data_IF_981726578230
#
_entry.id   IF_981726578230
#
_cell.length_a   1.000
_cell.length_b   1.000
_cell.length_c   1.000
_cell.angle_alpha   90.00
_cell.angle_beta   90.00
_cell.angle_gamma   90.00
#
_symmetry.space_group_name_H-M   'P 1'
#
loop_
_entity.id
_entity.type
_entity.pdbx_description
1 polymer ?
#
# COMPACT_ATOMS: atom_id res chain seq x y z
N UNK A 1 2.75 0.30 3.91
CA UNK A 1 3.96 -0.13 3.84
C UNK A 1 4.31 -0.78 2.72
N UNK A 2 5.19 -0.25 1.74
CA UNK A 2 5.66 -1.11 0.65
C UNK A 2 6.36 -2.82 1.12
N UNK A 3 5.95 -3.79 0.01
CA UNK A 3 7.02 -4.88 0.27
C UNK A 3 8.17 -4.42 0.15
N UNK A 4 9.28 -4.14 0.92
CA UNK A 4 10.62 -3.44 0.25
C UNK A 4 11.53 -4.26 -0.30
N UNK A 5 11.68 -5.19 0.79
CA UNK A 5 12.73 -6.35 -0.03
C UNK A 5 12.16 -7.02 -1.07
N UNK A 6 10.54 -7.42 -1.64
CA UNK A 6 10.23 -7.51 -2.77
C UNK A 6 10.61 -6.54 -3.82
N UNK A 7 9.89 -5.55 -3.61
CA UNK A 7 10.54 -4.37 -4.77
C UNK A 7 12.07 -4.09 -5.05
N UNK A 8 12.98 -4.84 -3.80
CA UNK A 8 14.38 -4.40 -4.51
C UNK A 8 14.89 -5.89 -4.94
N UNK A 9 14.66 -6.81 -4.44
CA UNK A 9 14.58 -8.11 -5.33
C UNK A 9 14.30 -8.13 -6.39
N UNK A 10 13.15 -7.55 -6.87
CA UNK A 10 12.29 -7.83 -8.47
C UNK A 10 12.60 -6.77 -9.06
N UNK A 11 13.26 -5.22 -8.37
CA UNK A 11 14.31 -4.41 -9.59
C UNK A 11 15.12 -4.64 -10.25
N UNK A 12 16.40 -5.75 -9.56
CA UNK A 12 17.03 -6.81 -10.07
C UNK A 12 16.78 -7.31 -11.60
N UNK A 13 15.59 -7.72 -11.78
CA UNK A 13 14.85 -8.70 -12.54
C UNK A 13 14.23 -7.43 -13.66
N UNK A 14 14.59 -6.77 -13.55
CA UNK A 14 13.87 -5.81 -14.42
C UNK A 14 13.77 -5.97 -15.79
N UNK A 15 14.99 -6.21 -15.71
CA UNK A 15 15.20 -6.76 -17.70
C UNK A 15 15.01 -7.76 -18.28
N UNK A 16 14.83 -8.81 -17.27
CA UNK A 16 14.44 -10.00 -17.80
C UNK A 16 13.23 -9.62 -17.93
N UNK A 17 12.81 -9.09 -16.90
CA UNK A 17 10.69 -8.87 -16.75
C UNK A 17 10.06 -8.59 -17.64
N UNK A 18 10.95 -6.77 -18.49
CA UNK A 18 10.41 -6.26 -19.22
C UNK A 18 10.76 -7.14 -20.93
N UNK A 19 12.00 -7.76 -20.60
CA UNK A 19 12.48 -7.83 -22.19
C UNK A 19 12.22 -9.64 -22.42
N UNK A 20 11.49 -9.80 -21.54
CA UNK A 20 11.04 -11.47 -21.73
C UNK A 20 9.84 -11.35 -22.57
N UNK A 21 9.45 -11.96 -23.73
CA UNK A 21 8.36 -11.83 -23.95
C UNK A 21 7.05 -12.91 -23.47
N UNK A 22 6.65 -13.20 -22.35
CA UNK A 22 5.78 -13.81 -21.36
C UNK A 22 4.39 -14.10 -22.55
N UNK A 23 4.81 -15.83 -22.16
CA UNK A 23 3.15 -16.37 -22.78
C UNK A 23 2.79 -16.55 -21.88
N UNK A 24 1.62 -17.31 -22.02
CA UNK A 24 0.64 -17.41 -21.02
C UNK A 24 0.87 -18.99 -20.74
N UNK A 25 2.05 -19.70 -21.47
CA UNK A 25 3.12 -20.62 -20.82
C UNK A 25 3.28 -20.22 -19.71
N UNK A 26 4.52 -19.24 -19.78
CA UNK A 26 5.34 -18.78 -18.83
C UNK A 26 5.24 -18.25 -17.12
N UNK A 27 3.33 -18.26 -17.76
CA UNK A 27 2.67 -17.49 -16.07
C UNK A 27 3.44 -18.15 -15.17
N UNK A 28 3.72 -19.62 -15.13
CA UNK A 28 3.85 -20.22 -13.69
C UNK A 28 5.76 -19.81 -13.45
N UNK A 29 6.65 -19.77 -14.48
CA UNK A 29 7.82 -19.56 -13.97
C UNK A 29 8.02 -17.81 -13.77
N UNK A 30 7.20 -16.85 -14.01
CA UNK A 30 6.86 -15.73 -13.78
C UNK A 30 6.73 -15.86 -12.48
N UNK A 31 5.41 -16.63 -12.07
CA UNK A 31 4.70 -16.29 -10.91
C UNK A 31 5.85 -16.98 -9.57
N UNK A 32 7.32 -17.97 -10.11
CA UNK A 32 7.61 -18.64 -9.30
C UNK A 32 8.74 -17.75 -8.97
N UNK A 33 9.17 -16.74 -9.81
CA UNK A 33 10.18 -15.94 -9.85
C UNK A 33 9.60 -15.01 -8.90
N UNK A 34 8.52 -14.00 -8.75
CA UNK A 34 7.96 -13.26 -7.62
C UNK A 34 7.78 -13.42 -5.90
N UNK A 35 7.40 -15.39 -6.74
CA UNK A 35 7.03 -15.81 -5.11
C UNK A 35 8.46 -15.88 -4.33
N UNK A 36 9.61 -16.65 -4.76
CA UNK A 36 10.88 -16.49 -4.32
C UNK A 36 11.61 -14.93 -3.97
N UNK A 37 10.54 -14.00 -4.31
CA UNK A 37 11.06 -12.67 -3.92
C UNK A 37 10.45 -11.97 -2.83
N UNK A 38 9.18 -12.98 -2.52
CA UNK A 38 8.19 -12.22 -1.98
C UNK A 38 8.57 -12.47 -0.14
N UNK A 39 8.22 -11.24 0.50
CA UNK A 39 8.24 -11.00 1.89
C UNK A 39 8.04 -12.20 3.01
N UNK A 40 8.47 -12.73 3.55
CA UNK A 40 7.87 -13.84 4.49
C UNK A 40 6.48 -13.65 5.18
N UNK A 41 6.67 -11.99 5.86
CA UNK A 41 5.94 -11.13 6.60
C UNK A 41 4.73 -10.50 5.57
N UNK A 42 3.71 -10.37 5.60
CA UNK A 42 2.68 -9.88 4.71
C UNK A 42 3.28 -8.47 5.00
N UNK A 43 3.19 -7.73 4.13
CA UNK A 43 3.12 -5.97 3.86
C UNK A 43 1.44 -5.51 3.95
N UNK A 44 1.16 -4.40 4.48
CA UNK A 44 0.06 -4.25 3.71
C UNK A 44 0.13 -2.38 3.23
N UNK A 45 0.33 -2.69 2.39
CA UNK A 45 0.21 -0.53 1.51
C UNK A 45 -1.50 -0.31 1.42
N UNK A 46 -2.02 -0.87 1.69
CA UNK A 46 -3.66 -0.21 1.26
C UNK A 46 -4.50 -0.85 2.02
N UNK A 47 -5.41 -0.26 2.99
CA UNK A 47 -6.42 -0.99 3.51
C UNK A 47 -7.94 0.15 3.43
N UNK A 48 -8.93 -1.07 2.55
CA UNK A 48 -9.99 -0.36 2.56
C UNK A 48 -11.06 -0.40 3.81
N UNK A 49 -11.07 0.61 4.35
CA UNK A 49 -11.75 0.02 5.78
C UNK A 49 -13.43 0.25 5.60
N UNK A 50 -13.99 1.45 4.62
CA UNK A 50 -14.97 1.38 4.26
C UNK A 50 -15.10 1.34 2.85
N UNK A 51 -15.80 1.10 1.92
CA UNK A 51 -16.54 1.70 0.62
C UNK A 51 -18.16 2.60 0.48
N UNK A 52 -18.16 2.88 1.56
CA UNK A 52 -19.34 4.30 2.22
C UNK A 52 -18.88 5.41 1.39
N UNK A 53 -19.64 6.19 0.26
CA UNK A 53 -18.68 7.63 0.11
C UNK A 53 -19.79 8.38 0.23
N UNK A 54 -19.49 9.87 0.27
CA UNK A 54 -20.56 10.93 0.01
C UNK A 54 -20.44 11.67 -1.37
N UNK A 55 -19.33 11.28 -2.09
CA UNK A 55 -19.03 11.71 -3.61
C UNK A 55 -19.32 10.88 -4.83
N UNK A 56 -19.81 11.58 -5.83
CA UNK A 56 -19.80 11.00 -7.36
C UNK A 56 -19.13 10.91 -8.49
N UNK A 57 -17.76 11.14 -7.85
CA UNK A 57 -16.80 11.21 -8.66
C UNK A 57 -16.73 10.40 -10.40
N UNK A 58 -16.70 11.12 -11.36
CA UNK A 58 -16.91 10.64 -13.03
C UNK A 58 -15.45 9.17 -13.00
N UNK A 59 -14.28 9.70 -12.23
CA UNK A 59 -13.75 8.62 -12.78
C UNK A 59 -13.23 7.40 -11.86
N UNK A 60 -13.84 7.06 -10.54
CA UNK A 60 -14.49 6.86 -9.09
C UNK A 60 -15.18 5.45 -10.00
N UNK A 61 -14.59 3.82 -10.26
CA UNK A 61 -15.20 2.89 -10.61
C UNK A 61 -16.48 2.30 -9.47
N UNK A 62 -16.08 2.86 -8.04
CA UNK A 62 -17.64 2.87 -7.37
C UNK A 62 -18.48 3.36 -7.55
N UNK A 63 -18.67 4.53 -8.22
CA UNK A 63 -20.04 5.08 -8.75
C UNK A 63 -20.80 4.30 -9.82
N UNK A 64 -19.76 3.65 -10.82
CA UNK A 64 -20.42 2.95 -12.38
C UNK A 64 -20.50 1.63 -11.90
N UNK A 65 -19.51 1.21 -11.27
CA UNK A 65 -19.24 -0.57 -11.71
C UNK A 65 -19.48 -0.94 -10.74
N UNK A 66 -19.62 -0.01 -9.29
CA UNK A 66 -19.24 -1.51 -7.99
C UNK A 66 -20.66 -2.11 -7.69
N UNK A 67 -20.72 -3.43 -7.24
CA UNK A 67 -21.57 -4.29 -7.00
C UNK A 67 -21.66 -4.52 -6.19
N UNK A 68 -20.45 -4.43 -5.32
CA UNK A 68 -20.27 -5.08 -3.68
C UNK A 68 -21.28 -4.37 -2.85
N UNK A 69 -22.09 -4.61 -2.17
CA UNK A 69 -22.58 -4.36 -0.75
C UNK A 69 -22.26 -2.81 -0.37
N UNK A 70 -22.68 -1.41 0.13
CA UNK A 70 -21.52 -0.52 1.34
C UNK A 70 -21.74 -1.18 2.38
N UNK A 71 -20.94 -0.89 3.10
CA UNK A 71 -20.72 -1.55 4.12
C UNK A 71 -19.06 -1.41 4.51
N UNK A 72 -18.71 -1.43 6.31
CA UNK A 72 -17.67 -0.64 6.69
C UNK A 72 -17.37 -2.10 6.83
N UNK A 73 -15.61 -2.59 7.34
CA UNK A 73 -14.97 -3.79 7.50
C UNK A 73 -15.10 -3.62 8.57
N UNK A 74 -15.42 -5.14 8.97
CA UNK A 74 -15.83 -5.51 10.78
C UNK A 74 -14.48 -5.52 11.55
N UNK A 75 -14.68 -5.26 12.70
CA UNK A 75 -13.85 -4.65 13.90
C UNK A 75 -13.08 -5.34 13.99
N UNK A 76 -13.15 -7.30 14.09
CA UNK A 76 -12.68 -8.62 14.20
C UNK A 76 -11.86 -8.54 13.13
N UNK A 77 -12.09 -8.38 11.74
CA UNK A 77 -11.56 -8.63 10.30
C UNK A 77 -9.90 -7.57 10.63
N UNK A 78 -10.68 -6.18 10.69
CA UNK A 78 -9.37 -5.52 10.95
C UNK A 78 -8.02 -5.60 12.49
N UNK A 79 -8.77 -6.66 12.99
CA UNK A 79 -7.66 -6.48 14.03
C UNK A 79 -7.23 -7.54 14.01
N UNK A 80 -7.59 -8.67 13.54
CA UNK A 80 -6.60 -9.65 12.81
C UNK A 80 -5.96 -9.61 11.33
N UNK A 81 -6.25 -8.14 10.62
CA UNK A 81 -4.84 -7.94 9.77
C UNK A 81 -3.84 -6.96 10.07
N UNK A 82 -4.17 -6.30 11.70
CA UNK A 82 -3.30 -5.02 12.16
C UNK A 82 -2.22 -6.17 13.02
N UNK A 83 -2.79 -7.29 13.37
CA UNK A 83 -2.29 -7.95 14.45
C UNK A 83 -0.91 -8.80 13.24
N UNK A 84 -1.04 -9.05 11.95
CA UNK A 84 -0.52 -9.66 11.24
C UNK A 84 1.01 -8.38 10.60
N UNK A 85 0.77 -7.62 10.62
CA UNK A 85 1.58 -6.03 9.93
C UNK A 85 2.13 -5.63 11.00
N UNK A 86 3.70 -5.42 10.72
CA UNK A 86 5.12 -5.30 11.34
C UNK A 86 5.73 -4.05 10.89
N UNK A 87 6.11 -3.39 11.57
CA UNK A 87 6.80 -2.13 11.17
C UNK A 87 7.75 -2.25 10.61
N UNK A 88 8.88 -2.14 9.32
CA UNK A 88 10.05 -2.24 8.99
C UNK A 88 11.10 -1.89 9.76
N UNK A 89 11.90 -2.88 10.42
CA UNK A 89 12.69 -2.66 11.07
C UNK A 89 13.70 -1.53 10.51
N UNK A 90 14.77 -1.25 11.37
CA UNK A 90 15.70 -0.08 10.49
C UNK A 90 16.57 0.02 9.42
N UNK A 91 17.21 -1.00 9.90
CA UNK A 91 18.20 -1.51 8.86
C UNK A 91 17.33 -1.98 7.87
N UNK A 92 16.13 -2.60 7.45
CA UNK A 92 15.27 -3.11 6.40
C UNK A 92 15.12 -1.22 6.22
N UNK A 93 14.66 -0.29 6.31
CA UNK A 93 14.20 0.95 5.97
C UNK A 93 15.71 1.50 5.61
N UNK A 94 16.87 1.86 6.02
CA UNK A 94 17.67 2.60 6.19
C UNK A 94 18.74 1.44 4.65
N UNK A 95 18.21 0.17 4.32
CA UNK A 95 18.67 -0.26 2.96
C UNK A 95 18.04 0.32 1.97
N UNK A 96 16.50 0.54 1.96
CA UNK A 96 15.24 1.17 1.16
C UNK A 96 15.95 2.37 0.93
N UNK A 97 16.33 3.68 1.82
CA UNK A 97 17.38 4.94 1.46
C UNK A 97 18.20 4.64 0.07
N UNK A 98 18.87 3.89 0.65
CA UNK A 98 20.49 3.58 0.09
C UNK A 98 19.71 3.42 -1.79
N UNK A 99 18.93 2.27 -1.45
CA UNK A 99 18.10 1.68 -2.57
C UNK A 99 17.74 2.67 -3.71
N UNK A 100 16.97 3.59 -3.04
CA UNK A 100 15.94 4.47 -4.06
C UNK A 100 16.93 5.62 -4.10
N UNK A 101 18.05 6.25 -3.41
CA UNK A 101 18.99 6.61 -3.79
C UNK A 101 20.48 6.45 -4.48
N UNK A 102 20.43 5.26 -4.93
CA UNK A 102 21.92 4.88 -5.62
C UNK A 102 21.03 4.22 -6.88
N UNK A 103 20.06 3.24 -6.88
CA UNK A 103 19.46 3.10 -7.69
C UNK A 103 18.32 3.53 -8.54
N UNK A 104 17.70 4.43 -8.03
CA UNK A 104 16.73 5.35 -8.74
C UNK A 104 16.96 6.18 -8.52
N UNK A 105 17.94 7.16 -7.96
CA UNK A 105 18.32 8.56 -8.25
C UNK A 105 17.12 9.74 -7.37
N UNK A 106 17.00 9.30 -6.56
CA UNK A 106 16.26 10.04 -5.57
C UNK A 106 16.71 10.52 -4.58
N UNK A 107 16.98 11.43 -4.13
CA UNK A 107 17.86 11.80 -3.06
C UNK A 107 16.50 12.68 -1.81
N UNK A 108 17.15 12.19 -0.27
CA UNK A 108 15.81 12.52 0.38
C UNK A 108 15.84 14.24 0.63
N UNK A 109 16.81 15.04 -0.03
CA UNK A 109 16.71 16.86 0.09
C UNK A 109 15.84 17.14 -0.87
N UNK A 110 15.25 16.15 -1.91
CA UNK A 110 14.52 16.30 -2.85
C UNK A 110 13.25 16.48 -2.86
N UNK A 111 12.91 17.91 -2.42
CA UNK A 111 11.05 18.30 -2.45
C UNK A 111 10.08 17.83 -3.32
N UNK A 112 9.77 16.49 -4.01
CA UNK A 112 9.02 16.27 -5.18
C UNK A 112 7.93 15.25 -4.80
N UNK A 113 7.32 14.45 -5.68
CA UNK A 113 6.38 13.75 -5.65
C UNK A 113 7.40 12.42 -5.27
N UNK A 114 7.99 11.99 -5.94
CA UNK A 114 8.75 11.11 -5.81
C UNK A 114 9.54 10.92 -4.02
N UNK A 115 9.74 12.01 -3.51
CA UNK A 115 10.25 11.99 -2.41
C UNK A 115 8.94 11.46 -1.51
N UNK A 116 7.73 12.41 -1.53
CA UNK A 116 6.68 11.75 -0.88
C UNK A 116 6.63 10.18 -1.11
N UNK A 117 6.69 9.91 -1.99
CA UNK A 117 6.11 8.71 -2.35
C UNK A 117 6.87 7.19 -1.54
N UNK A 118 8.84 7.49 -2.06
CA UNK A 118 9.36 6.68 -1.25
C UNK A 118 10.06 6.76 -0.32
N UNK A 119 9.92 7.90 0.31
CA UNK A 119 10.09 8.18 1.58
C UNK A 119 9.61 8.46 2.81
N UNK A 120 7.90 8.32 2.13
CA UNK A 120 6.64 8.65 3.26
C UNK A 120 5.62 7.28 3.02
N UNK A 121 5.37 7.54 1.56
CA UNK A 121 4.45 6.07 1.81
C UNK A 121 5.15 5.05 1.85
N UNK A 122 6.35 4.29 1.59
CA UNK A 122 6.96 3.57 2.01
C UNK A 122 6.76 2.91 3.61
N UNK A 123 6.66 3.79 4.12
CA UNK A 123 6.25 3.58 5.86
C UNK A 123 5.32 3.59 6.51
N UNK A 124 3.75 4.16 5.63
CA UNK A 124 2.44 4.48 5.86
C UNK A 124 2.21 3.13 5.72
N UNK A 125 0.74 2.70 6.52
CA UNK A 125 -0.02 2.41 5.40
C UNK A 125 -1.31 3.38 5.62
N UNK A 126 -1.92 2.93 4.16
CA UNK A 126 -2.99 3.84 3.43
C UNK A 126 -4.27 3.35 3.63
N UNK A 127 -5.56 4.38 4.47
CA UNK A 127 -6.47 3.65 5.17
C UNK A 127 -7.68 3.93 4.11
N UNK A 128 -7.52 3.90 2.38
CA UNK A 128 -8.46 4.79 1.65
C UNK A 128 -8.62 3.32 0.58
N UNK A 129 -9.65 3.44 -0.05
CA UNK A 129 -10.23 2.43 -0.86
C UNK A 129 -11.24 3.46 -1.99
N UNK A 130 -11.89 3.15 -2.30
CA UNK A 130 -12.87 3.64 -2.83
C UNK A 130 -14.20 4.53 -2.23
N UNK A 131 -14.08 3.95 -0.96
CA UNK A 131 -14.94 4.88 -0.01
C UNK A 131 -14.09 6.11 0.50
N UNK A 132 -14.86 6.65 1.37
CA UNK A 132 -14.65 8.06 1.83
C UNK A 132 -14.20 7.59 3.12
N UNK A 133 -12.89 7.79 3.75
CA UNK A 133 -12.70 7.28 4.61
C UNK A 133 -13.26 7.44 6.39
N UNK A 134 -13.34 8.93 6.28
CA UNK A 134 -14.44 9.71 7.73
C UNK A 134 -15.63 9.26 7.80
N UNK A 135 -15.89 8.55 6.76
CA UNK A 135 -17.45 7.64 7.18
C UNK A 135 -17.79 6.17 7.53
N UNK A 136 -16.63 5.86 7.97
CA UNK A 136 -16.43 5.14 8.55
C UNK A 136 -16.51 5.05 10.02
N UNK A 137 -17.09 4.50 10.89
CA UNK A 137 -17.39 5.18 12.00
C UNK A 137 -16.23 4.97 13.26
N UNK A 138 -15.60 4.02 12.71
CA UNK A 138 -14.74 3.72 13.19
C UNK A 138 -12.96 3.74 12.83
N UNK A 139 -12.78 4.51 12.35
CA UNK A 139 -11.60 4.95 11.66
C UNK A 139 -10.55 5.47 12.83
N UNK A 140 -11.02 6.54 14.09
CA UNK A 140 -10.36 6.89 15.09
C UNK A 140 -9.90 5.25 15.82
N UNK A 141 -10.42 4.52 15.85
CA UNK A 141 -10.13 3.61 16.41
C UNK A 141 -9.30 2.77 16.04
N UNK A 142 -9.38 2.88 14.90
CA UNK A 142 -8.22 1.92 13.77
C UNK A 142 -6.85 2.75 13.50
N UNK A 143 -6.92 4.20 13.92
CA UNK A 143 -5.79 4.59 13.17
C UNK A 143 -5.23 4.65 14.87
N UNK A 144 -5.80 4.44 15.87
CA UNK A 144 -4.81 4.23 17.21
C UNK A 144 -4.61 2.87 17.66
N UNK A 145 -5.17 1.78 16.89
CA UNK A 145 -4.74 0.02 16.47
C UNK A 145 -3.19 0.54 16.04
N UNK A 146 -3.20 1.07 15.02
CA UNK A 146 -1.86 0.79 14.35
C UNK A 146 -0.86 2.35 15.15
N UNK A 147 -1.23 2.97 15.67
CA UNK A 147 -0.45 3.95 16.22
C UNK A 147 -0.01 3.46 17.62
N UNK A 148 -0.52 3.08 18.38
CA UNK A 148 0.15 2.35 19.20
C UNK A 148 1.26 0.97 18.76
N UNK A 149 1.28 0.26 18.09
CA UNK A 149 2.35 -0.40 17.50
C UNK A 149 3.15 0.64 16.43
N UNK A 150 3.44 1.56 16.40
CA UNK A 150 4.40 2.49 15.72
C UNK A 150 4.24 2.51 14.79
N UNK A 151 3.05 1.94 13.60
CA UNK A 151 2.53 2.18 12.42
C UNK A 151 2.04 3.75 11.64
N UNK A 152 2.73 4.80 11.56
CA UNK A 152 2.06 5.36 10.80
C UNK A 152 1.03 5.16 9.68
N UNK A 153 0.06 5.90 9.46
CA UNK A 153 -1.39 5.53 8.81
C UNK A 153 -1.39 6.76 8.19
N UNK A 154 -2.05 6.71 6.73
CA UNK A 154 -2.14 7.66 5.73
C UNK A 154 -3.85 7.74 5.64
N UNK A 155 -4.49 8.82 5.19
CA UNK A 155 -5.52 8.96 4.57
C UNK A 155 -5.68 10.51 3.79
N UNK A 156 -6.58 10.29 2.48
CA UNK A 156 -7.17 11.43 1.79
C UNK A 156 -8.54 11.33 2.05
N UNK A 157 -8.71 12.84 2.27
CA UNK A 157 -10.38 12.58 2.58
C UNK A 157 -10.71 13.96 1.47
N UNK A 158 -12.03 13.73 1.56
CA UNK A 158 -12.66 15.06 0.47
C UNK A 158 -13.90 15.42 1.44
N UNK A 159 -13.50 16.59 1.36
CA UNK A 159 -14.40 17.67 2.73
C UNK A 159 -15.56 18.45 1.67
N UNK A 160 -16.40 17.67 1.36
CA UNK A 160 -17.76 18.40 0.34
C UNK A 160 -18.80 18.61 1.22
N UNK A 161 -18.65 20.30 1.87
CA UNK A 161 -19.00 20.67 2.79
C UNK A 161 -20.50 20.98 1.75
N UNK A 162 -21.70 20.46 1.92
CA UNK A 162 -23.44 20.63 1.08
C UNK A 162 -23.96 21.21 2.60
#
# INVERSE_FOLDING_TARGET
MFDINFIKNTFCLKEEIIEHKWSSEDCEELYSLFEQNRNIRPCLFSVETTNACNMTCEMCPRTTEMDRKIENMDKSIFKRISEQIFPHDRETYNSWIGFVENELGVHQEEISENHFYFFVSSRVITMHGFGEPVLDPYIQERVEIFSQRAIPTYYSFVCAFT
#
